data_IF_649786157064
#
_entry.id   IF_649786157064
#
_cell.length_a   1.000
_cell.length_b   1.000
_cell.length_c   1.000
_cell.angle_alpha   90.00
_cell.angle_beta   90.00
_cell.angle_gamma   90.00
#
_symmetry.space_group_name_H-M   'P 1'
#
loop_
_entity.id
_entity.type
_entity.pdbx_description
1 polymer ?
#
# COMPACT_ATOMS: atom_id res chain seq x y z
N UNK A 1 4.27 -0.06 -12.75
CA UNK A 1 3.15 0.59 -12.66
C UNK A 1 2.26 0.13 -11.67
N UNK A 2 1.76 1.24 -10.77
CA UNK A 2 1.02 0.06 -9.94
C UNK A 2 -0.37 -0.53 -9.52
N UNK A 3 -0.44 -0.91 -10.82
CA UNK A 3 -1.48 -2.00 -11.31
C UNK A 3 -0.73 -3.51 -11.70
N UNK A 4 0.66 -3.35 -11.99
CA UNK A 4 1.36 -4.28 -12.80
C UNK A 4 1.33 -5.66 -11.67
N UNK A 5 1.55 -6.80 -12.32
CA UNK A 5 1.55 -7.94 -11.90
C UNK A 5 2.97 -8.61 -10.93
N UNK A 6 4.40 -7.51 -12.01
CA UNK A 6 5.63 -7.87 -11.27
C UNK A 6 5.70 -6.43 -10.00
N UNK A 7 5.91 -7.32 -8.74
CA UNK A 7 5.74 -6.48 -7.63
C UNK A 7 7.10 -5.37 -7.65
N UNK A 8 8.12 -5.93 -8.24
CA UNK A 8 9.03 -5.29 -8.70
C UNK A 8 8.56 -3.29 -9.13
N UNK A 9 7.65 -3.72 -10.04
CA UNK A 9 7.68 -2.87 -11.17
C UNK A 9 6.01 -2.11 -10.16
N UNK A 10 5.60 -2.10 -9.34
CA UNK A 10 4.73 -1.90 -8.57
C UNK A 10 5.05 -1.04 -7.25
N UNK A 11 6.30 -2.04 -6.77
CA UNK A 11 7.46 -1.19 -5.34
C UNK A 11 8.05 -0.25 -6.02
N UNK A 12 8.73 0.04 -7.15
CA UNK A 12 8.97 1.04 -8.16
C UNK A 12 7.89 2.40 -8.36
N UNK A 13 6.87 2.05 -8.53
CA UNK A 13 6.53 2.79 -8.95
C UNK A 13 5.31 3.92 -7.39
N UNK A 14 5.46 2.78 -6.65
CA UNK A 14 5.13 3.02 -4.85
C UNK A 14 5.90 4.24 -4.53
N UNK A 15 7.08 3.67 -4.78
CA UNK A 15 8.92 4.78 -3.86
C UNK A 15 8.84 5.73 -4.80
N UNK A 16 8.08 5.98 -6.04
CA UNK A 16 8.13 7.37 -6.56
C UNK A 16 7.17 8.48 -5.89
N UNK A 17 6.35 8.17 -5.31
CA UNK A 17 4.91 9.46 -5.27
C UNK A 17 5.41 10.34 -4.12
N UNK A 18 7.01 10.12 -3.38
CA UNK A 18 7.56 10.98 -2.41
C UNK A 18 8.04 12.20 -3.54
N UNK A 19 8.45 12.04 -4.28
CA UNK A 19 9.10 12.84 -5.51
C UNK A 19 8.09 13.61 -6.64
N UNK A 20 7.14 12.71 -6.36
CA UNK A 20 5.91 13.33 -7.07
C UNK A 20 5.24 14.53 -5.98
N UNK A 21 5.15 14.02 -5.20
CA UNK A 21 4.40 15.10 -4.05
C UNK A 21 5.51 16.37 -3.62
N UNK A 22 6.64 16.15 -4.18
CA UNK A 22 7.64 17.55 -3.78
C UNK A 22 7.41 18.16 -5.17
N UNK A 23 7.18 17.45 -6.42
CA UNK A 23 7.34 17.85 -7.62
C UNK A 23 5.65 18.75 -7.59
N UNK A 24 4.53 18.56 -7.39
CA UNK A 24 3.45 18.87 -7.44
C UNK A 24 2.74 18.69 -6.27
N UNK A 25 2.80 19.48 -5.30
CA UNK A 25 2.24 19.72 -3.85
C UNK A 25 0.71 20.02 -4.03
N UNK A 26 -0.02 19.70 -4.58
CA UNK A 26 -1.60 20.22 -5.07
C UNK A 26 -2.16 18.98 -4.07
N UNK A 27 -3.18 19.89 -3.47
CA UNK A 27 -3.84 18.86 -2.18
C UNK A 27 -4.95 18.13 -2.99
N UNK A 28 -5.51 18.42 -4.27
CA UNK A 28 -6.40 17.43 -5.25
C UNK A 28 -5.52 15.98 -5.45
N UNK A 29 -4.34 16.41 -6.01
CA UNK A 29 -3.15 15.22 -6.11
C UNK A 29 -2.64 14.23 -5.12
N UNK A 30 -2.52 15.05 -4.01
CA UNK A 30 -2.09 14.32 -2.57
C UNK A 30 -2.80 13.22 -2.26
N UNK A 31 -3.84 13.99 -1.93
CA UNK A 31 -5.60 12.87 -1.23
C UNK A 31 -5.73 11.93 -2.49
N UNK A 32 -6.09 12.08 -3.64
CA UNK A 32 -6.25 11.13 -4.40
C UNK A 32 -5.06 10.29 -4.52
N UNK A 33 -3.86 10.51 -4.09
CA UNK A 33 -2.57 9.44 -4.45
C UNK A 33 -2.75 8.79 -2.88
N UNK A 34 -3.08 9.16 -1.87
CA UNK A 34 -3.09 9.05 -0.74
C UNK A 34 -4.19 7.61 -0.72
N UNK A 35 -5.20 8.59 -0.70
CA UNK A 35 -6.73 7.11 -0.75
C UNK A 35 -6.04 6.06 -1.87
N UNK A 36 -5.32 6.29 -3.12
CA UNK A 36 -4.97 5.47 -3.63
C UNK A 36 -3.76 4.29 -3.06
N UNK A 37 -3.03 4.48 -2.13
CA UNK A 37 -2.26 4.10 -1.64
C UNK A 37 -2.56 3.01 -0.41
N UNK A 38 -3.69 3.88 0.21
CA UNK A 38 -4.46 3.09 1.35
C UNK A 38 -5.49 1.90 0.53
N UNK A 39 -5.77 2.44 -0.64
CA UNK A 39 -6.55 1.05 -1.35
C UNK A 39 -5.35 -0.06 -1.83
N UNK A 40 -4.06 0.16 -1.90
CA UNK A 40 -3.32 -1.18 -2.11
C UNK A 40 -2.79 -1.47 -0.90
N UNK A 41 -2.65 -0.56 0.53
CA UNK A 41 -2.41 -1.38 1.71
C UNK A 41 -3.48 -2.14 1.98
N UNK A 42 -4.90 -1.68 2.33
CA UNK A 42 -5.89 -2.77 1.86
C UNK A 42 -5.39 -4.15 1.35
N UNK A 43 -6.51 -3.92 -0.14
CA UNK A 43 -6.01 -5.04 -0.29
C UNK A 43 -5.01 -6.13 0.09
N UNK A 44 -4.03 -5.83 -0.64
CA UNK A 44 -2.26 -6.42 -0.64
C UNK A 44 -2.45 -6.83 -2.56
N UNK A 45 -1.32 -7.59 -2.70
CA UNK A 45 -2.06 -8.19 -4.11
C UNK A 45 -2.33 -9.45 -4.23
N UNK A 46 -3.88 -9.68 -4.52
CA UNK A 46 -4.96 -10.44 -4.62
C UNK A 46 -5.09 -10.51 -6.38
N UNK A 47 -4.43 -11.46 -7.37
CA UNK A 47 -4.98 -11.81 -8.36
C UNK A 47 -5.48 -13.68 -7.74
N UNK A 48 -6.88 -13.63 -7.83
CA UNK A 48 -7.08 -15.35 -7.45
C UNK A 48 -6.82 -16.22 -8.45
N UNK A 49 -6.39 -15.89 -10.12
CA UNK A 49 -7.07 -16.70 -10.58
C UNK A 49 -5.73 -17.65 -11.15
N UNK A 50 -4.47 -17.23 -10.56
CA UNK A 50 -3.15 -18.15 -11.01
C UNK A 50 -2.79 -18.96 -9.97
N UNK A 51 -3.89 -19.71 -9.21
CA UNK A 51 -3.71 -20.29 -8.04
C UNK A 51 -3.56 -22.25 -8.68
N UNK A 52 -2.52 -22.97 -9.35
CA UNK A 52 -2.59 -24.18 -9.46
C UNK A 52 -1.92 -24.80 -7.94
N UNK A 53 -2.00 -25.87 -7.77
CA UNK A 53 -2.37 -26.90 -6.01
C UNK A 53 -0.92 -26.98 -5.99
N UNK A 54 -0.48 -25.75 -5.38
CA UNK A 54 0.98 -25.72 -4.34
C UNK A 54 0.78 -24.78 -3.52
N UNK A 55 -0.04 -25.06 -2.63
CA UNK A 55 -0.66 -24.24 -1.47
C UNK A 55 -0.29 -23.42 -0.47
N UNK A 56 0.61 -24.31 -0.23
CA UNK A 56 2.04 -24.04 0.76
C UNK A 56 3.07 -22.49 0.47
N UNK A 57 3.91 -23.14 -0.42
CA UNK A 57 4.59 -21.95 -1.20
C UNK A 57 4.48 -21.10 -1.69
N UNK A 58 3.07 -20.66 -2.23
CA UNK A 58 2.09 -20.18 -2.63
C UNK A 58 1.56 -19.19 -1.66
N UNK A 59 0.81 -19.66 -0.22
CA UNK A 59 0.56 -18.48 0.27
C UNK A 59 1.90 -17.68 0.74
N UNK A 60 2.95 -18.31 1.41
CA UNK A 60 4.11 -17.95 1.68
C UNK A 60 4.84 -17.02 0.86
N UNK A 61 5.12 -16.75 -0.40
CA UNK A 61 4.92 -16.21 -1.21
C UNK A 61 4.30 -14.52 -1.60
N UNK A 62 3.46 -15.52 -1.29
CA UNK A 62 1.86 -13.92 -1.35
C UNK A 62 1.62 -13.43 -0.55
N UNK A 63 2.14 -13.97 0.37
CA UNK A 63 2.14 -12.59 2.00
C UNK A 63 3.55 -12.02 2.12
N UNK A 64 4.63 -12.35 2.06
CA UNK A 64 5.86 -12.17 1.50
C UNK A 64 5.45 -10.54 0.59
N UNK A 65 4.69 -10.82 -0.78
CA UNK A 65 4.53 -9.64 -1.73
C UNK A 65 3.66 -8.64 -0.97
N UNK A 66 2.43 -9.27 -0.13
CA UNK A 66 1.58 -8.27 0.04
C UNK A 66 2.12 -7.33 1.18
N UNK A 67 3.25 -7.67 1.82
CA UNK A 67 3.42 -7.15 3.16
C UNK A 67 5.23 -5.93 2.73
N UNK A 68 5.65 -6.54 1.22
CA UNK A 68 6.84 -5.53 0.81
C UNK A 68 6.14 -4.47 0.36
N UNK A 69 5.01 -4.46 -0.84
CA UNK A 69 4.23 -3.53 -1.03
C UNK A 69 3.43 -2.42 0.02
N UNK A 70 3.23 -3.26 1.71
CA UNK A 70 2.88 -2.35 2.36
C UNK A 70 4.01 -1.77 3.59
N UNK A 71 5.02 -2.06 3.35
CA UNK A 71 5.94 -1.55 3.69
C UNK A 71 6.75 -0.26 3.22
N UNK A 72 6.69 -0.46 1.89
CA UNK A 72 6.49 0.98 1.28
C UNK A 72 5.87 1.68 0.85
N UNK A 73 4.37 1.49 0.95
CA UNK A 73 3.52 2.34 1.15
C UNK A 73 3.47 3.27 3.13
N UNK A 74 4.08 2.20 4.04
CA UNK A 74 4.46 2.89 5.34
C UNK A 74 5.51 4.45 5.40
N UNK A 75 6.78 3.74 4.10
CA UNK A 75 7.91 4.36 3.84
C UNK A 75 7.24 5.60 3.26
N UNK A 76 6.57 5.67 2.18
CA UNK A 76 5.71 6.75 1.55
C UNK A 76 5.24 7.19 2.59
N UNK A 77 4.37 6.89 3.09
CA UNK A 77 3.57 7.87 4.36
C UNK A 77 4.38 8.49 5.21
N UNK A 78 5.08 8.02 5.85
CA UNK A 78 6.77 8.52 6.64
C UNK A 78 7.71 9.64 5.73
N UNK A 79 8.05 9.32 4.92
CA UNK A 79 8.77 10.18 3.89
C UNK A 79 7.90 11.47 3.27
N UNK A 80 6.63 11.42 3.46
CA UNK A 80 5.43 12.58 2.93
C UNK A 80 5.01 12.76 4.10
N UNK A 81 4.91 12.65 4.87
CA UNK A 81 4.58 13.47 6.77
C UNK A 81 3.94 14.79 6.28
N UNK A 82 5.03 15.67 6.10
CA UNK A 82 4.58 16.95 5.52
C UNK A 82 3.07 17.33 4.87
N UNK A 83 2.56 16.51 3.86
CA UNK A 83 1.96 16.52 2.96
C UNK A 83 0.63 15.82 3.26
N UNK A 84 0.86 14.72 4.74
CA UNK A 84 -0.44 14.27 5.46
C UNK A 84 -2.00 15.41 5.91
N UNK A 85 -1.41 16.65 6.15
CA UNK A 85 -2.27 17.49 6.26
C UNK A 85 -3.45 17.89 5.43
N UNK A 86 -3.14 17.53 3.53
CA UNK A 86 -3.58 17.58 2.59
C UNK A 86 -4.63 16.99 2.18
N UNK A 87 -4.63 16.00 3.28
CA UNK A 87 -5.83 14.61 2.93
C UNK A 87 -6.64 15.38 3.54
N UNK A 88 -7.63 15.15 2.38
CA UNK A 88 -9.41 15.65 2.77
C UNK A 88 -10.02 14.67 3.04
N UNK A 89 -10.07 13.63 2.92
CA UNK A 89 -10.82 12.47 2.72
C UNK A 89 -10.08 11.64 4.21
N UNK A 90 -9.77 11.75 5.18
CA UNK A 90 -9.26 11.19 6.41
C UNK A 90 -9.87 10.29 6.36
N UNK A 91 -11.10 10.07 7.05
CA UNK A 91 -11.46 8.81 7.08
C UNK A 91 -12.05 7.89 6.52
N UNK A 92 -11.82 8.21 4.95
CA UNK A 92 -11.64 6.81 4.29
C UNK A 92 -10.27 6.71 4.16
N UNK A 93 -9.34 7.16 4.06
CA UNK A 93 -8.42 7.03 4.56
C UNK A 93 -7.43 6.20 5.64
N UNK A 94 -8.01 6.22 6.63
CA UNK A 94 -7.92 5.88 7.95
C UNK A 94 -8.31 4.05 7.96
N UNK A 95 -10.01 4.33 7.77
CA UNK A 95 -10.91 3.42 7.41
C UNK A 95 -9.75 2.01 6.82
N UNK A 96 -9.42 2.46 5.28
CA UNK A 96 -9.11 1.56 4.65
C UNK A 96 -7.35 0.61 5.37
N UNK A 97 -6.63 2.02 6.10
CA UNK A 97 -5.32 1.21 6.20
C UNK A 97 -6.11 0.75 7.74
N UNK A 98 -6.93 1.13 8.53
CA UNK A 98 -7.10 0.17 9.68
C UNK A 98 -7.98 -1.45 9.75
N UNK A 99 -8.51 -1.30 8.19
CA UNK A 99 -9.17 -2.35 7.92
C UNK A 99 -8.23 -3.82 7.98
N UNK A 100 -7.01 -4.04 7.58
CA UNK A 100 -5.92 -4.53 7.52
C UNK A 100 -5.10 -5.03 9.07
N UNK A 101 -5.76 -4.16 10.08
CA UNK A 101 -5.86 -5.40 11.60
C UNK A 101 -6.31 -6.35 11.76
N UNK A 102 -7.31 -6.46 11.38
CA UNK A 102 -8.70 -7.71 11.67
C UNK A 102 -7.79 -8.71 10.71
N UNK A 103 -6.76 -8.32 10.08
CA UNK A 103 -6.25 -10.18 9.57
C UNK A 103 -5.40 -10.41 10.38
N UNK A 104 -5.57 -12.14 9.45
CA UNK A 104 -4.51 -13.22 10.54
C UNK A 104 -2.82 -13.12 10.45
N UNK A 105 -2.30 -12.06 9.71
CA UNK A 105 -0.70 -11.79 9.46
C UNK A 105 -0.58 -11.12 10.38
N UNK A 106 0.49 -11.49 10.89
CA UNK A 106 1.15 -10.42 12.17
C UNK A 106 2.41 -9.64 11.58
N UNK A 107 2.66 -10.09 10.19
CA UNK A 107 3.59 -8.83 9.70
C UNK A 107 2.52 -7.48 9.36
N UNK A 108 1.68 -7.93 8.60
CA UNK A 108 0.23 -7.07 8.04
C UNK A 108 0.12 -6.52 9.35
N UNK A 109 -0.45 -6.80 10.20
CA UNK A 109 -0.77 -6.20 11.43
C UNK A 109 0.39 -5.25 12.40
N UNK A 110 1.55 -5.60 12.24
CA UNK A 110 2.26 -5.07 12.86
C UNK A 110 3.07 -3.54 11.90
N UNK A 111 2.70 -4.00 10.73
CA UNK A 111 2.73 -2.59 9.27
C UNK A 111 1.74 -2.07 9.80
N UNK A 112 0.97 -2.01 9.93
CA UNK A 112 -0.70 -1.26 10.38
C UNK A 112 -0.53 -0.19 11.71
N UNK A 113 0.15 -0.89 12.76
CA UNK A 113 0.75 -0.03 13.54
C UNK A 113 1.76 1.35 13.87
N UNK A 114 2.36 1.07 12.88
CA UNK A 114 3.52 2.10 12.57
C UNK A 114 3.16 2.94 11.65
#
# INVERSE_FOLDING_TARGET
>A
GLRSAKIGEQCEAIIRFPKLFEKYPFPILINSSFLKLAELFRIGYVNKHDIPNLFVYVLFVYDLRSNLSRLWILRVCQQSEKHLEKIVNVEEFVKRIFMVIHSNDPVARALTLR
#
